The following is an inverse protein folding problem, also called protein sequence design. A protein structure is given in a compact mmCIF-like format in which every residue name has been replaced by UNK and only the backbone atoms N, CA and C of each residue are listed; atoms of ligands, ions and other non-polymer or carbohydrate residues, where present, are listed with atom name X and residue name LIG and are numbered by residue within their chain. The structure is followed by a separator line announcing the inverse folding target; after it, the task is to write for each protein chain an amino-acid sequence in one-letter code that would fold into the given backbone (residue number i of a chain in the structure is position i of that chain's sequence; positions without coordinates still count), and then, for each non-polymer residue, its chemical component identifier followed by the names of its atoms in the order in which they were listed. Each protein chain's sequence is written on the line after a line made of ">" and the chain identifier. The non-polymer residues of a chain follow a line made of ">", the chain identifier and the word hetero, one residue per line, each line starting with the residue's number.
data_IF_676178863683
#
_entry.id   IF_676178863683
#
_cell.length_a   1.000
_cell.length_b   1.000
_cell.length_c   1.000
_cell.angle_alpha   90.00
_cell.angle_beta   90.00
_cell.angle_gamma   90.00
#
_symmetry.space_group_name_H-M   'P 1'
#
loop_
_entity.id
_entity.type
_entity.pdbx_description
1 polymer ?
#
# COMPACT_ATOMS: atom_id res chain seq x y z
N UNK A 1 -21.83 -9.57 9.50
CA UNK A 1 -20.63 -8.96 9.07
C UNK A 1 -20.39 -9.66 7.10
N UNK A 2 -19.97 -8.77 6.43
CA UNK A 2 -18.99 -9.29 5.11
C UNK A 2 -18.24 -10.20 5.08
N UNK A 3 -18.30 -11.23 4.74
CA UNK A 3 -16.64 -12.43 4.75
C UNK A 3 -15.26 -11.29 4.64
N UNK A 4 -14.59 -10.92 5.25
CA UNK A 4 -13.33 -10.82 5.00
C UNK A 4 -12.30 -11.46 4.05
N UNK A 5 -12.19 -10.90 2.82
CA UNK A 5 -11.31 -11.33 1.82
C UNK A 5 -10.24 -11.30 2.05
N UNK A 6 -9.48 -12.18 2.20
CA UNK A 6 -7.76 -12.45 2.79
C UNK A 6 -7.18 -12.50 1.07
N UNK A 7 -6.19 -11.16 0.74
CA UNK A 7 -5.12 -11.38 -0.44
C UNK A 7 -3.84 -11.54 0.21
N UNK A 8 -3.47 -12.37 1.17
CA UNK A 8 -2.26 -12.44 1.73
C UNK A 8 -1.14 -11.97 2.76
N UNK A 9 -0.08 -12.35 2.66
CA UNK A 9 0.57 -11.36 3.54
C UNK A 9 1.38 -10.32 2.60
N UNK A 10 1.47 -9.54 3.95
CA UNK A 10 2.51 -8.36 3.29
C UNK A 10 3.67 -7.89 3.53
N UNK A 11 4.54 -7.39 2.70
CA UNK A 11 5.89 -7.33 2.44
C UNK A 11 5.74 -5.56 3.18
N UNK A 12 6.33 -5.26 4.33
CA UNK A 12 6.82 -3.89 4.63
C UNK A 12 8.17 -3.22 4.32
N UNK A 13 8.23 -1.79 4.37
CA UNK A 13 9.37 -1.16 4.30
C UNK A 13 8.93 0.39 4.87
N UNK A 14 9.67 1.25 4.78
CA UNK A 14 9.30 2.27 5.66
C UNK A 14 9.61 4.29 4.11
N UNK A 15 9.15 4.60 4.65
CA UNK A 15 9.56 6.13 3.75
C UNK A 15 10.41 6.39 4.08
N UNK A 16 11.18 7.87 2.84
CA UNK A 16 12.01 8.43 4.10
C UNK A 16 12.14 9.03 5.11
N UNK A 17 10.90 9.13 5.48
CA UNK A 17 10.37 10.17 7.25
C UNK A 17 10.05 8.60 8.20
N UNK A 18 10.56 7.48 8.07
CA UNK A 18 10.50 6.25 8.76
C UNK A 18 9.20 6.25 8.64
N UNK A 19 8.23 6.67 7.86
CA UNK A 19 6.55 5.64 7.81
C UNK A 19 6.25 4.51 7.01
N UNK A 20 5.47 3.97 8.24
CA UNK A 20 5.02 2.61 7.74
C UNK A 20 5.01 2.28 6.26
N UNK A 21 5.18 1.32 5.22
CA UNK A 21 4.46 1.55 4.06
C UNK A 21 4.55 -0.20 3.86
N UNK A 22 3.47 -0.44 2.79
CA UNK A 22 3.16 -2.12 2.48
C UNK A 22 4.05 -1.74 0.91
N UNK A 23 4.58 -3.10 0.47
CA UNK A 23 5.27 -3.10 -0.49
C UNK A 23 4.40 -4.25 -1.31
N UNK A 24 3.82 -4.06 -2.45
CA UNK A 24 2.87 -5.13 -2.82
C UNK A 24 3.47 -5.80 -4.07
N UNK A 25 3.82 -6.90 -4.75
CA UNK A 25 4.11 -7.24 -5.91
C UNK A 25 3.37 -7.83 -6.51
N UNK A 26 2.98 -6.95 -7.58
CA UNK A 26 1.88 -6.83 -8.95
C UNK A 26 1.73 -8.15 -9.16
N UNK A 27 0.38 -8.73 -9.28
CA UNK A 27 0.05 -10.05 -9.72
C UNK A 27 -0.26 -10.10 -11.44
N UNK A 28 -1.04 -9.13 -11.68
CA UNK A 28 -1.59 -8.56 -12.99
C UNK A 28 -0.02 -8.34 -13.26
N UNK A 29 0.94 -7.74 -13.08
CA UNK A 29 2.00 -7.21 -13.68
C UNK A 29 3.37 -7.30 -13.35
N UNK A 30 3.83 -9.06 -13.10
CA UNK A 30 5.39 -9.82 -13.16
C UNK A 30 6.57 -8.64 -12.77
N UNK A 31 7.07 -8.34 -11.69
CA UNK A 31 8.12 -8.01 -11.45
C UNK A 31 8.13 -5.93 -11.67
N UNK A 32 6.99 -5.81 -10.90
CA UNK A 32 6.34 -4.83 -10.68
C UNK A 32 5.43 -4.39 -9.37
N UNK A 33 5.83 -3.32 -9.05
CA UNK A 33 5.54 -2.83 -7.37
C UNK A 33 4.57 -2.07 -7.26
N UNK A 34 3.46 -1.81 -6.41
CA UNK A 34 2.74 -0.79 -5.78
C UNK A 34 3.73 -0.62 -4.49
N UNK A 35 3.38 0.94 -4.23
CA UNK A 35 4.33 1.12 -2.80
C UNK A 35 2.60 2.10 -2.22
N UNK A 36 2.58 1.29 -0.61
CA UNK A 36 1.64 2.12 -0.08
C UNK A 36 2.32 2.54 1.02
N UNK A 37 1.72 3.78 1.52
CA UNK A 37 2.35 4.33 2.72
C UNK A 37 1.10 4.32 3.94
N UNK A 38 1.44 4.46 5.12
CA UNK A 38 0.47 4.78 6.23
C UNK A 38 -0.44 5.85 6.04
N UNK A 39 -1.66 5.43 6.63
CA UNK A 39 -2.78 7.09 6.35
C UNK A 39 -3.14 6.86 7.61
N UNK A 40 -3.87 5.77 8.10
CA UNK A 40 -4.43 5.77 9.54
C UNK A 40 -4.88 4.34 9.91
N UNK A 41 -5.26 4.18 11.31
CA UNK A 41 -5.94 3.09 11.87
C UNK A 41 -7.09 3.08 12.67
N UNK A 42 -7.28 1.71 13.11
CA UNK A 42 -9.07 1.35 13.70
C UNK A 42 -8.71 0.09 14.89
N UNK A 43 -8.66 0.00 15.57
CA UNK A 43 -8.75 -1.04 16.82
C UNK A 43 -10.14 -1.31 16.91
N UNK A 44 -10.84 -1.81 16.57
CA UNK A 44 -11.52 -3.05 16.93
C UNK A 44 -12.00 -3.47 18.12
N UNK A 45 -13.36 -3.34 18.96
CA UNK A 45 -13.84 -3.84 20.41
C UNK A 45 -12.57 -5.20 21.33
N UNK A 46 -12.52 -6.31 20.27
CA UNK A 46 -11.44 -6.94 20.46
C UNK A 46 -9.15 -7.06 20.59
N UNK A 47 -9.51 -5.59 20.09
CA UNK A 47 -7.74 -4.78 19.98
C UNK A 47 -6.98 -4.64 18.78
N UNK A 48 -7.39 -5.38 18.13
CA UNK A 48 -7.14 -5.83 16.66
C UNK A 48 -6.98 -5.05 15.53
N UNK A 49 -5.97 -4.97 15.71
CA UNK A 49 -5.54 -3.32 14.37
C UNK A 49 -6.08 -3.71 13.07
N UNK A 50 -6.61 -2.72 12.72
CA UNK A 50 -6.67 -2.84 11.07
C UNK A 50 -6.18 -1.15 10.46
N UNK A 51 -5.17 -1.24 9.79
CA UNK A 51 -4.45 -0.35 9.67
C UNK A 51 -4.70 0.25 7.95
N UNK A 52 -4.55 1.41 7.46
CA UNK A 52 -4.66 1.88 5.97
C UNK A 52 -3.79 2.33 5.60
N UNK A 53 -3.42 1.85 4.05
CA UNK A 53 -2.62 2.59 3.46
C UNK A 53 -3.24 3.19 2.43
N UNK A 54 -2.87 3.89 1.74
CA UNK A 54 -2.77 4.91 0.48
C UNK A 54 -1.87 4.39 -0.73
N UNK A 55 -1.92 4.58 -1.77
CA UNK A 55 -1.01 4.15 -3.16
C UNK A 55 0.11 5.92 -3.05
N UNK A 56 1.40 5.21 -2.98
CA UNK A 56 2.28 6.46 -3.13
C UNK A 56 2.40 6.85 -4.56
N UNK A 57 1.83 6.35 -6.07
CA UNK A 57 2.23 6.35 -6.98
C UNK A 57 0.79 7.60 -7.42
N UNK A 58 -0.40 6.85 -7.00
CA UNK A 58 -1.40 7.94 -7.40
C UNK A 58 -1.07 9.41 -6.48
N UNK A 59 -0.89 9.40 -4.93
CA UNK A 59 -0.66 10.43 -4.03
C UNK A 59 0.23 11.44 -5.07
N UNK A 60 1.32 11.10 -5.80
CA UNK A 60 2.00 11.85 -6.16
C UNK A 60 1.76 12.73 -7.70
N UNK A 61 1.01 11.29 -8.54
CA UNK A 61 -0.21 11.59 -9.51
C UNK A 61 -1.20 13.07 -9.28
N UNK A 62 -1.87 12.45 -7.96
CA UNK A 62 -3.03 13.61 -7.51
C UNK A 62 -2.42 15.08 -7.58
N UNK A 63 -1.07 15.45 -7.74
CA UNK A 63 -0.77 16.77 -7.35
C UNK A 63 -1.40 17.40 -9.04
N UNK A 64 -0.77 16.67 -9.87
CA UNK A 64 -1.19 17.01 -11.40
C UNK A 64 -2.65 16.37 -11.75
N UNK A 65 -3.88 16.37 -10.96
CA UNK A 65 -5.13 15.72 -11.20
C UNK A 65 -5.89 16.21 -10.33
N UNK A 66 -7.19 16.78 -10.22
CA UNK A 66 -7.94 17.19 -9.46
C UNK A 66 -8.85 16.39 -8.69
N UNK A 67 -8.99 16.49 -7.19
CA UNK A 67 -9.63 15.87 -6.98
C UNK A 67 -10.20 14.73 -6.29
N UNK A 68 -9.34 13.92 -7.14
CA UNK A 68 -9.54 12.25 -7.60
C UNK A 68 -9.26 11.22 -5.73
N UNK A 69 -9.97 10.25 -5.71
CA UNK A 69 -9.60 9.87 -4.62
C UNK A 69 -8.57 9.07 -4.40
N UNK A 70 -7.68 8.97 -3.63
CA UNK A 70 -6.63 7.90 -3.59
C UNK A 70 -7.31 7.19 -3.19
N UNK A 71 -6.64 5.26 -4.02
CA UNK A 71 -6.75 3.88 -4.37
C UNK A 71 -6.57 3.95 -2.38
N UNK A 72 -7.13 3.02 -1.55
CA UNK A 72 -7.19 2.39 -0.15
C UNK A 72 -6.33 1.22 0.10
N UNK A 73 -5.76 0.44 0.69
CA UNK A 73 -5.76 -0.98 1.12
C UNK A 73 -5.88 -0.77 2.39
N UNK A 74 -6.41 -2.04 3.00
CA UNK A 74 -6.44 -2.16 4.55
C UNK A 74 -5.75 -3.53 4.50
N UNK A 75 -4.41 -3.31 5.94
CA UNK A 75 -3.70 -4.36 6.46
C UNK A 75 -4.13 -4.80 7.68
N UNK A 76 -4.85 -6.21 8.02
CA UNK A 76 -5.08 -6.35 9.49
C UNK A 76 -4.03 -8.11 9.80
N UNK A 77 -3.77 -7.57 11.07
CA UNK A 77 -2.68 -8.69 11.16
C UNK A 77 -1.45 -9.80 10.71
N UNK A 78 -1.09 -8.33 10.04
CA UNK A 78 0.30 -8.51 9.16
C UNK A 78 -0.38 -9.20 7.10
N UNK A 79 -1.78 -9.26 7.10
CA UNK A 79 -2.44 -9.47 6.38
C UNK A 79 -2.96 -8.42 4.69
N UNK A 80 -3.09 -8.51 3.60
CA UNK A 80 -3.91 -7.62 3.20
C UNK A 80 -5.89 -8.24 3.42
N UNK A 81 -6.30 -7.19 3.51
CA UNK A 81 -8.33 -7.42 4.08
C UNK A 81 -8.89 -6.55 2.98
N UNK A 82 -9.68 -6.94 2.32
CA UNK A 82 -10.96 -6.24 1.56
C UNK A 82 -10.80 -5.32 0.20
N UNK A 83 -8.94 -5.42 0.08
CA UNK A 83 -8.92 -4.76 -1.56
C UNK A 83 -8.12 -5.34 -1.86
N UNK A 84 -7.96 -6.01 -3.03
CA UNK A 84 -7.07 -6.13 -4.25
C UNK A 84 -6.19 -4.78 -4.43
N UNK A 85 -4.88 -4.81 -4.34
CA UNK A 85 -3.84 -4.08 -4.39
C UNK A 85 -3.95 -3.59 -5.81
N UNK A 86 -3.74 -4.70 -6.89
CA UNK A 86 -3.71 -4.43 -8.24
C UNK A 86 -5.01 -3.78 -8.56
N UNK A 87 -6.07 -3.96 -8.29
CA UNK A 87 -7.49 -3.37 -8.41
C UNK A 87 -8.57 -2.93 -6.97
N UNK A 88 -7.77 -2.05 -6.80
CA UNK A 88 -8.54 -1.61 -5.51
C UNK A 88 -10.03 -1.05 -5.34
N UNK A 89 -11.05 -1.95 -4.74
CA UNK A 89 -12.56 -1.85 -4.80
C UNK A 89 -13.28 -0.47 -4.39
N UNK A 90 -12.47 0.79 -3.99
CA UNK A 90 -12.73 2.01 -3.66
C UNK A 90 -12.51 3.12 -4.49
N UNK A 91 -10.91 2.73 -4.98
CA UNK A 91 -10.97 3.72 -6.09
C UNK A 91 -9.61 3.26 -7.13
N UNK A 92 -9.80 2.97 -8.63
CA UNK A 92 -8.67 2.38 -9.45
C UNK A 92 -7.52 3.48 -9.20
N UNK A 93 -6.37 2.40 -9.93
CA UNK A 93 -5.02 3.44 -9.73
C UNK A 93 -4.85 4.11 -10.94
N UNK A 94 -4.63 5.33 -10.82
CA UNK A 94 -4.48 6.38 -11.47
C UNK A 94 -2.51 6.46 -12.36
N UNK A 95 -2.06 5.36 -11.27
CA UNK A 95 -0.47 5.62 -11.36
C UNK A 95 -0.25 4.16 -11.98
N UNK A 96 1.02 3.83 -12.85
CA UNK A 96 1.64 2.57 -13.04
C UNK A 96 2.54 2.53 -11.79
N UNK A 97 2.24 0.89 -11.94
CA UNK A 97 3.35 0.20 -11.01
C UNK A 97 5.36 0.32 -11.17
N UNK A 98 5.74 0.60 -10.22
CA UNK A 98 7.29 0.72 -10.74
C UNK A 98 8.18 -0.27 -10.53
N UNK A 99 9.29 -0.68 -10.82
CA UNK A 99 9.98 -1.75 -10.63
C UNK A 99 10.60 -2.44 -9.55
N UNK A 100 9.96 -3.39 -9.27
CA UNK A 100 10.34 -4.12 -8.14
C UNK A 100 11.68 -3.86 -7.54
N UNK A 101 12.72 -4.04 -8.30
CA UNK A 101 14.19 -3.40 -8.28
C UNK A 101 14.30 -1.81 -8.25
N UNK A 102 13.67 -0.84 -8.20
CA UNK A 102 13.92 0.14 -8.14
C UNK A 102 13.31 0.46 -6.93
N UNK A 103 11.96 -0.03 -6.48
CA UNK A 103 11.42 -0.19 -4.82
C UNK A 103 12.49 -0.46 -4.21
N UNK A 104 13.05 -1.92 -4.11
CA UNK A 104 13.84 -2.41 -3.64
C UNK A 104 15.63 -1.36 -3.20
N UNK A 105 15.78 -0.79 -4.14
CA UNK A 105 17.02 0.17 -3.67
C UNK A 105 16.51 1.15 -3.14
N UNK A 106 15.31 1.48 -3.47
CA UNK A 106 14.66 3.05 -2.74
C UNK A 106 14.52 2.76 -1.22
N UNK A 107 14.26 1.53 -0.95
CA UNK A 107 14.13 0.65 0.49
C UNK A 107 15.81 0.87 1.08
N UNK A 108 16.45 -0.24 0.64
CA UNK A 108 18.07 0.16 0.81
C UNK A 108 18.43 1.09 1.32
N UNK A 109 18.51 2.51 0.65
CA UNK A 109 18.85 3.48 0.82
C UNK A 109 18.08 4.22 2.01
N UNK A 110 17.27 3.75 2.47
CA UNK A 110 16.63 4.50 3.36
C UNK A 110 16.42 3.87 4.20
N UNK A 111 17.16 2.74 4.37
CA UNK A 111 17.73 1.63 5.73
C UNK A 111 19.12 2.19 5.91
N UNK A 112 20.18 2.42 5.10
CA UNK A 112 21.32 3.03 5.23
C UNK A 112 21.37 4.75 5.93
N UNK A 113 20.67 5.64 5.83
CA UNK A 113 20.75 6.66 6.32
C UNK A 113 20.54 6.95 8.09
N UNK A 114 21.03 6.04 8.62
CA UNK A 114 21.25 5.82 10.29
C UNK A 114 22.13 6.57 10.69
#
# INVERSE_FOLDING_TARGET
>A
MAPTIDFGAVKYGCTKYKRRMVLYESVLQPGKRFEFCYSSSYQDKRGIETAYYKCVGCMHAKRYNDGRRIPKIAVRQGRLVNSNPDRPSNFPHFCQPIDSAVSDRRQREREVIN
#
